data_IF_924788712228
#
_entry.id   IF_924788712228
#
_cell.length_a   1.000
_cell.length_b   1.000
_cell.length_c   1.000
_cell.angle_alpha   90.00
_cell.angle_beta   90.00
_cell.angle_gamma   90.00
#
_symmetry.space_group_name_H-M   'P 1'
#
loop_
_entity.id
_entity.type
_entity.pdbx_description
1 polymer ?
#
# COMPACT_ATOMS: atom_id res chain seq x y z
N UNK A 1 8.67 -0.70 8.27
CA UNK A 1 8.29 -0.46 9.73
C UNK A 1 7.66 -1.97 9.92
N UNK A 2 7.31 -2.74 10.76
CA UNK A 2 6.20 -3.84 10.68
C UNK A 2 5.17 -3.65 11.46
N UNK A 3 4.07 -4.66 11.32
CA UNK A 3 2.43 -4.54 12.05
C UNK A 3 2.73 -4.23 13.68
N UNK A 4 3.59 -5.19 13.80
CA UNK A 4 4.08 -5.24 15.41
C UNK A 4 4.31 -3.51 15.79
N UNK A 5 5.05 -2.41 15.23
CA UNK A 5 5.27 -1.29 15.94
C UNK A 5 4.12 0.01 15.04
N UNK A 6 3.02 -0.63 14.77
CA UNK A 6 2.05 0.17 14.07
C UNK A 6 1.29 0.53 16.13
N UNK A 7 0.63 1.68 16.07
CA UNK A 7 0.14 2.24 17.13
C UNK A 7 -0.77 3.38 16.71
N UNK A 8 -2.00 3.00 16.15
CA UNK A 8 -2.85 4.03 15.86
C UNK A 8 -3.58 4.87 17.51
N UNK A 9 -4.21 6.12 16.30
CA UNK A 9 -4.49 6.71 17.74
C UNK A 9 -5.87 6.33 18.46
N UNK A 10 -6.46 6.03 19.74
CA UNK A 10 -7.17 4.83 20.14
C UNK A 10 -8.15 5.88 20.11
N UNK A 11 -8.01 7.27 19.92
CA UNK A 11 -9.50 7.86 19.84
C UNK A 11 -9.54 8.08 18.71
N UNK A 12 -8.80 7.61 17.83
CA UNK A 12 -9.73 7.85 16.24
C UNK A 12 -10.07 6.90 15.68
N UNK A 13 -9.34 5.71 16.43
CA UNK A 13 -9.43 4.32 15.82
C UNK A 13 -10.02 3.26 16.89
N UNK A 14 -10.79 3.91 17.33
CA UNK A 14 -11.28 3.20 19.08
C UNK A 14 -11.65 1.28 18.28
N UNK A 15 -11.77 1.26 17.56
CA UNK A 15 -11.80 -0.38 16.71
C UNK A 15 -10.31 -1.39 16.57
N UNK A 16 -9.25 -0.66 16.64
CA UNK A 16 -7.97 -0.89 16.85
C UNK A 16 -7.64 -1.56 18.14
N UNK A 17 -7.27 -2.94 17.83
CA UNK A 17 -6.95 -3.70 19.45
C UNK A 17 -5.94 -4.44 18.55
N UNK A 18 -5.29 -5.45 19.46
CA UNK A 18 -4.35 -6.92 19.64
C UNK A 18 -4.80 -7.46 18.50
N UNK A 19 -5.90 -8.04 18.76
CA UNK A 19 -6.58 -9.19 17.66
C UNK A 19 -6.97 -8.90 16.53
N UNK A 20 -6.97 -7.14 16.20
CA UNK A 20 -7.14 -6.76 14.65
C UNK A 20 -5.70 -6.71 14.03
N UNK A 21 -4.65 -6.44 15.06
CA UNK A 21 -3.25 -6.32 14.33
C UNK A 21 -2.90 -8.23 14.33
N UNK A 22 -2.99 -8.47 14.96
CA UNK A 22 -2.73 -9.81 14.99
C UNK A 22 -3.89 -10.48 13.44
N UNK A 23 -4.74 -9.72 12.90
CA UNK A 23 -5.32 -10.79 12.13
C UNK A 23 -4.59 -10.02 10.64
N UNK A 24 -4.52 -8.86 10.76
CA UNK A 24 -3.54 -8.31 9.68
C UNK A 24 -2.28 -8.77 8.98
N UNK A 25 -1.41 -9.03 10.27
CA UNK A 25 -0.07 -9.90 10.58
C UNK A 25 -0.55 -11.45 9.89
N UNK A 26 -1.79 -12.30 10.40
CA UNK A 26 -2.27 -13.58 9.77
C UNK A 26 -2.38 -13.49 8.40
N UNK A 27 -3.54 -12.38 8.00
CA UNK A 27 -4.02 -12.23 6.54
C UNK A 27 -2.75 -12.26 5.48
N UNK A 28 -1.71 -11.54 5.83
CA UNK A 28 -0.87 -11.70 4.71
C UNK A 28 -0.17 -12.49 4.77
N UNK A 29 0.57 -13.61 6.00
CA UNK A 29 1.14 -14.60 5.69
C UNK A 29 0.65 -15.61 5.19
N UNK A 30 -0.14 -16.25 5.64
CA UNK A 30 -1.97 -16.99 5.20
C UNK A 30 -1.68 -16.78 3.43
N UNK A 31 -1.82 -15.23 3.29
CA UNK A 31 -2.09 -15.24 1.91
C UNK A 31 -0.66 -15.48 1.11
N UNK A 32 0.45 -15.07 1.39
CA UNK A 32 1.75 -15.43 0.57
C UNK A 32 1.83 -16.73 0.55
N UNK A 33 1.20 -17.29 1.78
CA UNK A 33 2.13 -18.50 2.07
C UNK A 33 1.36 -19.69 0.92
N UNK A 34 -0.02 -18.85 0.50
CA UNK A 34 -0.85 -19.83 -0.34
C UNK A 34 -0.62 -19.83 -1.70
N UNK A 35 0.10 -18.86 -2.09
CA UNK A 35 0.71 -18.24 -3.63
C UNK A 35 1.98 -19.63 -3.63
N UNK A 36 2.78 -19.47 -2.73
CA UNK A 36 4.01 -20.24 -2.91
C UNK A 36 3.72 -22.17 -2.66
N UNK A 37 2.72 -22.09 -1.65
CA UNK A 37 2.13 -23.55 -1.70
C UNK A 37 1.65 -24.29 -3.08
N UNK A 38 1.06 -23.07 -3.49
CA UNK A 38 -0.04 -23.75 -4.53
C UNK A 38 0.69 -23.20 -6.07
N UNK A 39 1.86 -23.07 -5.72
CA UNK A 39 2.82 -22.57 -6.69
C UNK A 39 2.48 -21.58 -8.24
N UNK A 40 1.65 -20.52 -7.58
CA UNK A 40 1.09 -19.37 -8.20
C UNK A 40 2.10 -17.91 -8.67
N UNK A 41 1.30 -17.75 -10.02
CA UNK A 41 1.97 -16.60 -10.50
C UNK A 41 2.51 -15.42 -9.42
N UNK A 42 3.32 -15.01 -9.25
CA UNK A 42 4.06 -13.87 -8.40
C UNK A 42 3.31 -12.97 -8.70
N UNK A 43 2.73 -12.60 -9.84
CA UNK A 43 1.67 -11.46 -10.53
C UNK A 43 0.22 -11.60 -9.34
N UNK A 44 0.07 -12.60 -8.70
CA UNK A 44 -1.28 -12.92 -8.64
C UNK A 44 -1.25 -11.90 -7.08
N UNK A 45 0.38 -11.70 -6.33
CA UNK A 45 0.28 -11.17 -5.04
C UNK A 45 -0.26 -9.52 -5.05
N UNK A 46 -0.45 -9.42 -6.58
CA UNK A 46 -1.12 -8.31 -7.12
C UNK A 46 -2.90 -7.99 -7.32
N UNK A 47 -2.79 -9.32 -8.02
CA UNK A 47 -4.41 -9.51 -8.72
C UNK A 47 -5.23 -10.60 -7.78
N UNK A 48 -4.65 -11.62 -6.99
CA UNK A 48 -5.56 -12.38 -6.92
C UNK A 48 -7.21 -12.03 -5.84
N UNK A 49 -8.24 -12.45 -6.34
CA UNK A 49 -9.59 -12.47 -5.67
C UNK A 49 -9.99 -12.53 -4.28
N UNK A 50 -8.95 -13.09 -3.62
CA UNK A 50 -9.20 -13.61 -2.62
C UNK A 50 -8.36 -13.27 -1.39
N UNK A 51 -8.37 -13.42 -0.44
CA UNK A 51 -7.86 -13.00 0.94
C UNK A 51 -8.31 -14.52 2.06
N UNK A 52 -7.46 -13.93 3.13
CA UNK A 52 -7.80 -14.94 4.42
C UNK A 52 -8.18 -14.45 5.62
N UNK A 53 -9.61 -14.65 6.23
CA UNK A 53 -10.16 -14.25 7.03
C UNK A 53 -10.86 -14.76 8.50
N UNK A 54 -10.89 -14.34 9.35
CA UNK A 54 -11.74 -14.42 10.38
C UNK A 54 -12.83 -13.70 11.07
N UNK A 55 -13.58 -13.79 11.21
CA UNK A 55 -14.55 -12.87 12.20
C UNK A 55 -14.22 -11.76 12.65
N UNK A 56 -13.04 -11.24 13.05
CA UNK A 56 -12.87 -10.09 13.66
C UNK A 56 -12.25 -8.98 12.18
N UNK A 57 -11.32 -9.92 10.94
CA UNK A 57 -10.84 -9.40 10.06
C UNK A 57 -12.07 -8.75 9.27
N UNK A 58 -12.89 -9.75 8.76
CA UNK A 58 -14.19 -9.80 7.84
C UNK A 58 -14.75 -8.67 8.64
N UNK A 59 -15.12 -8.41 9.84
CA UNK A 59 -15.96 -7.31 10.63
C UNK A 59 -15.47 -5.88 10.40
N UNK A 60 -13.87 -5.95 10.25
CA UNK A 60 -13.35 -5.05 9.77
C UNK A 60 -13.19 -4.72 8.69
N UNK A 61 -13.29 -5.30 7.60
CA UNK A 61 -13.69 -5.26 6.07
C UNK A 61 -14.86 -4.99 5.62
N UNK A 62 -16.62 -4.89 6.23
CA UNK A 62 -17.28 -5.15 6.54
C UNK A 62 -17.74 -6.48 5.29
N UNK A 63 -16.89 -7.18 5.07
CA UNK A 63 -17.31 -8.71 4.58
C UNK A 63 -17.86 -9.54 5.42
N UNK A 64 -19.38 -9.86 4.56
CA UNK A 64 -20.20 -10.66 5.59
C UNK A 64 -19.96 -11.88 5.54
N UNK A 65 -21.03 -13.06 6.22
CA UNK A 65 -20.69 -14.38 6.40
C UNK A 65 -19.79 -15.17 6.84
N UNK A 66 -18.52 -14.25 7.84
CA UNK A 66 -17.52 -14.73 7.82
C UNK A 66 -17.65 -14.99 9.81
N UNK A 67 -17.57 -15.93 9.73
CA UNK A 67 -18.15 -16.05 11.38
C UNK A 67 -16.70 -17.29 12.50
N UNK A 68 -16.78 -17.03 13.18
CA UNK A 68 -15.65 -17.39 14.15
C UNK A 68 -13.68 -17.30 13.77
N UNK A 69 -13.31 -17.31 14.92
CA UNK A 69 -11.71 -17.18 14.95
C UNK A 69 -10.92 -18.25 14.22
N UNK A 70 -11.37 -18.97 13.40
CA UNK A 70 -10.35 -19.44 12.08
C UNK A 70 -9.93 -19.15 10.76
N UNK A 71 -9.37 -18.43 10.55
CA UNK A 71 -8.92 -18.65 9.13
C UNK A 71 -9.57 -18.98 7.96
N UNK A 72 -10.08 -18.14 7.12
CA UNK A 72 -10.52 -19.05 5.64
C UNK A 72 -10.11 -18.33 4.35
N UNK A 73 -9.92 -19.03 3.44
CA UNK A 73 -10.23 -18.06 2.09
C UNK A 73 -11.57 -17.79 1.51
N UNK A 74 -11.46 -16.55 1.32
CA UNK A 74 -12.59 -15.53 1.08
C UNK A 74 -12.49 -15.11 -0.28
N UNK A 75 -13.18 -15.03 -1.47
CA UNK A 75 -13.63 -14.81 -2.52
C UNK A 75 -14.20 -13.44 -2.37
N UNK A 76 -13.54 -12.04 -3.00
CA UNK A 76 -13.20 -11.03 -2.89
C UNK A 76 -14.35 -10.44 -4.07
N UNK A 77 -15.41 -10.51 -3.82
CA UNK A 77 -16.27 -9.90 -4.92
C UNK A 77 -16.23 -8.23 -5.09
N UNK A 78 -15.43 -7.50 -4.13
CA UNK A 78 -14.80 -6.34 -4.58
C UNK A 78 -13.39 -6.20 -5.09
N UNK A 79 -12.91 -5.66 -6.37
CA UNK A 79 -11.84 -5.39 -6.42
C UNK A 79 -11.48 -4.65 -5.78
N UNK A 80 -11.85 -3.66 -4.82
CA UNK A 80 -10.52 -2.20 -4.36
C UNK A 80 -10.09 -3.20 -3.64
N UNK A 81 -10.20 -4.69 -3.05
CA UNK A 81 -9.83 -4.86 -1.86
C UNK A 81 -8.25 -6.16 -2.52
N UNK A 82 -8.88 -6.58 -3.53
CA UNK A 82 -7.61 -7.51 -4.22
C UNK A 82 -6.32 -7.74 -4.16
N UNK A 83 -5.63 -8.20 -3.65
CA UNK A 83 -4.07 -8.61 -3.91
C UNK A 83 -3.85 -7.76 -2.76
N UNK A 84 -2.41 -7.39 -2.18
CA UNK A 84 -1.48 -7.20 -1.18
C UNK A 84 -2.14 -5.64 -0.81
N UNK A 85 -2.44 -5.05 -1.78
CA UNK A 85 -2.73 -3.69 -1.69
C UNK A 85 -4.13 -3.17 -0.71
N UNK A 86 -4.64 -4.33 -0.62
CA UNK A 86 -6.13 -4.07 -0.11
C UNK A 86 -6.00 -5.02 1.62
N UNK A 87 -4.32 -5.08 2.02
CA UNK A 87 -3.99 -6.00 2.74
C UNK A 87 -4.23 -4.65 4.16
N UNK A 88 -5.17 -4.71 5.21
CA UNK A 88 -5.00 -3.70 6.29
C UNK A 88 -3.58 -3.84 7.00
N UNK A 89 -2.25 -4.75 6.92
CA UNK A 89 -1.08 -4.74 7.13
C UNK A 89 -0.11 -4.13 6.55
N UNK A 90 -0.31 -3.88 4.96
CA UNK A 90 0.12 -2.59 4.22
C UNK A 90 0.13 -1.26 4.28
N UNK A 91 -1.67 -1.27 4.45
CA UNK A 91 -2.22 -0.27 5.21
C UNK A 91 -1.93 0.96 5.77
N UNK A 92 -1.86 0.06 6.89
CA UNK A 92 -1.40 0.30 8.52
C UNK A 92 0.25 0.60 8.37
N UNK A 93 1.15 -0.44 8.35
CA UNK A 93 2.24 -0.01 8.25
C UNK A 93 2.45 1.88 7.25
N UNK A 94 2.22 1.73 6.37
CA UNK A 94 2.46 2.86 5.35
C UNK A 94 1.59 4.08 5.47
N UNK A 95 0.93 3.79 7.05
CA UNK A 95 -0.07 4.96 7.54
C UNK A 95 1.00 5.63 8.68
N UNK A 96 0.57 6.90 9.59
CA UNK A 96 0.82 7.22 10.28
C UNK A 96 -0.42 6.78 11.54
N UNK A 97 0.27 6.93 12.60
CA UNK A 97 -0.78 7.00 13.33
C UNK A 97 -2.37 7.46 13.76
N UNK A 98 -2.34 8.64 13.20
CA UNK A 98 -3.81 9.39 13.62
C UNK A 98 -3.85 10.15 12.08
N UNK A 99 -3.56 9.20 10.76
CA UNK A 99 -4.14 9.79 9.88
C UNK A 99 -3.01 8.95 8.31
N UNK A 100 -3.88 8.57 7.58
CA UNK A 100 -3.06 8.19 6.37
C UNK A 100 -1.87 9.10 5.83
N UNK A 101 -1.03 8.86 5.02
CA UNK A 101 0.00 9.61 4.37
C UNK A 101 0.11 8.67 2.61
N UNK A 102 -0.66 9.37 1.46
CA UNK A 102 -0.41 9.07 0.27
C UNK A 102 1.53 8.96 0.43
N UNK A 103 2.01 9.73 0.93
CA UNK A 103 3.54 9.58 0.44
C UNK A 103 4.22 8.26 0.82
N UNK A 104 3.89 7.58 2.34
CA UNK A 104 4.34 7.12 2.51
C UNK A 104 3.88 5.58 1.98
N UNK A 105 2.32 5.73 1.36
CA UNK A 105 1.85 4.45 0.86
C UNK A 105 2.82 4.66 -1.06
N UNK A 106 3.10 5.63 -1.44
CA UNK A 106 3.46 5.78 -2.75
C UNK A 106 4.95 5.38 -2.31
N UNK A 107 5.94 5.48 -1.41
CA UNK A 107 7.03 5.12 -1.33
C UNK A 107 7.15 3.89 -1.31
N UNK A 108 6.42 3.67 -0.20
CA UNK A 108 6.37 1.63 0.04
C UNK A 108 6.01 0.94 -1.43
N UNK A 109 5.13 1.23 -2.45
CA UNK A 109 4.60 1.00 -3.88
C UNK A 109 6.16 0.91 -4.92
N UNK A 110 6.72 2.19 -4.80
CA UNK A 110 8.07 2.68 -5.39
C UNK A 110 9.24 1.48 -4.87
N UNK A 111 9.17 1.38 -3.81
CA UNK A 111 10.55 0.20 -3.01
C UNK A 111 10.18 -1.07 -3.04
N UNK A 112 9.04 -1.50 -2.84
CA UNK A 112 8.58 -2.95 -2.47
C UNK A 112 8.03 -3.59 -3.96
N UNK A 113 7.47 -3.01 -4.49
CA UNK A 113 6.78 -2.89 -6.29
C UNK A 113 7.02 -2.66 -6.89
N UNK A 114 7.45 -2.17 -7.39
CA UNK A 114 8.68 -1.19 -8.56
C UNK A 114 10.02 -0.98 -8.16
N UNK A 115 10.47 -1.60 -7.60
CA UNK A 115 12.20 -1.46 -7.33
C UNK A 115 12.60 -0.12 -7.28
N UNK A 116 12.19 0.58 -7.53
CA UNK A 116 12.62 2.26 -7.79
C UNK A 116 12.23 3.15 -6.44
N UNK A 117 12.66 3.18 -5.61
CA UNK A 117 12.76 3.70 -4.46
C UNK A 117 13.51 5.00 -4.87
N UNK A 118 12.37 5.86 -4.33
CA UNK A 118 12.93 7.82 -3.96
C UNK A 118 14.06 8.06 -3.61
N UNK A 119 14.72 9.08 -3.92
CA UNK A 119 16.05 9.59 -3.19
C UNK A 119 15.70 10.28 -2.10
N UNK A 120 16.09 9.98 -1.17
CA UNK A 120 15.93 10.93 0.46
C UNK A 120 15.74 12.28 0.43
N UNK A 121 14.76 12.68 0.95
CA UNK A 121 14.27 14.09 0.92
C UNK A 121 15.33 14.62 1.90
N UNK A 122 15.41 16.15 1.30
CA UNK A 122 16.96 16.85 1.50
C UNK A 122 16.37 17.14 3.24
N UNK A 123 17.58 17.40 4.24
CA UNK A 123 17.78 16.88 5.45
C UNK A 123 16.64 17.84 6.71
N UNK A 124 16.10 19.35 5.54
CA UNK A 124 15.36 20.09 6.42
C UNK A 124 14.34 20.60 5.80
N UNK A 125 13.20 19.37 5.12
CA UNK A 125 11.90 19.43 5.00
C UNK A 125 11.64 18.98 5.81
N UNK A 126 10.53 20.63 6.38
CA UNK A 126 9.67 20.38 7.72
C UNK A 126 8.42 19.24 7.71
N UNK A 127 8.04 18.14 8.62
CA UNK A 127 6.82 17.41 8.30
C UNK A 127 5.69 18.04 7.66
N UNK A 128 4.47 17.64 6.73
CA UNK A 128 3.83 17.93 6.55
C UNK A 128 2.29 18.22 7.44
N UNK A 129 2.52 19.41 8.40
CA UNK A 129 1.42 19.78 9.61
C UNK A 129 0.07 18.99 9.30
N UNK A 130 -0.12 18.11 10.55
CA UNK A 130 -1.46 17.52 11.23
C UNK A 130 -2.13 18.53 10.70
N UNK A 131 -2.03 19.97 11.94
CA UNK A 131 -3.02 20.95 12.18
C UNK A 131 -3.56 21.37 11.26
N UNK A 132 -4.59 22.53 10.40
CA UNK A 132 -5.56 23.24 10.06
C UNK A 132 -5.58 24.12 10.51
N UNK A 133 -5.38 25.15 9.82
CA UNK A 133 -5.90 26.78 10.98
C UNK A 133 -6.82 27.08 9.77
N UNK A 134 -7.44 27.46 10.39
CA UNK A 134 -8.86 28.52 9.52
C UNK A 134 -8.28 29.07 8.01
N UNK A 135 -8.69 28.76 6.71
CA UNK A 135 -8.30 29.46 5.58
C UNK A 135 -7.07 28.38 4.77
N UNK A 136 -6.73 27.42 5.17
CA UNK A 136 -5.60 26.65 5.16
C UNK A 136 -6.49 25.40 4.68
N UNK A 137 -5.69 24.48 3.81
CA UNK A 137 -5.95 23.12 3.15
C UNK A 137 -6.69 22.34 3.87
N UNK A 138 -7.61 21.61 3.59
CA UNK A 138 -8.65 20.78 4.44
C UNK A 138 -7.94 19.36 3.99
N UNK A 139 -8.22 18.78 3.17
CA UNK A 139 -7.72 17.28 2.73
C UNK A 139 -5.57 17.22 2.56
N UNK A 140 -5.58 16.06 2.70
CA UNK A 140 -4.18 15.85 2.19
C UNK A 140 -3.35 16.05 1.13
N UNK A 141 -4.64 15.79 -0.07
CA UNK A 141 -4.46 16.18 -1.34
C UNK A 141 -4.19 17.77 -1.29
N UNK A 142 -4.68 18.58 -1.51
CA UNK A 142 -4.61 20.10 -0.74
C UNK A 142 -3.35 20.43 -0.20
N UNK A 143 -3.30 19.82 0.92
CA UNK A 143 -2.07 20.10 1.81
C UNK A 143 -0.53 19.57 0.78
N UNK A 144 -0.66 18.48 0.19
CA UNK A 144 0.74 18.36 -0.83
C UNK A 144 0.20 18.94 -2.23
N UNK A 145 -0.38 19.24 -2.88
CA UNK A 145 -0.61 20.72 -4.08
C UNK A 145 0.46 22.04 -3.35
N UNK A 146 -0.14 22.02 -2.44
CA UNK A 146 0.52 23.35 -2.03
C UNK A 146 1.86 23.27 -1.27
N UNK A 147 2.52 22.17 -1.24
CA UNK A 147 3.78 21.84 -0.75
C UNK A 147 4.93 21.96 -2.31
N UNK A 148 3.97 21.11 -3.44
CA UNK A 148 4.85 21.37 -4.80
C UNK A 148 4.46 22.26 -5.00
N UNK A 149 3.98 23.24 -5.18
CA UNK A 149 4.26 24.82 -4.98
C UNK A 149 6.13 24.93 -5.32
N UNK A 150 6.38 24.36 -4.37
CA UNK A 150 7.89 24.49 -4.41
C UNK A 150 8.81 23.59 -5.60
N UNK A 151 9.89 23.78 -6.58
CA UNK A 151 9.79 22.99 -7.50
C UNK A 151 11.05 21.55 -7.10
N UNK A 152 11.65 22.08 -5.88
CA UNK A 152 12.45 21.26 -4.95
C UNK A 152 12.01 19.77 -4.77
N UNK A 153 10.47 20.04 -3.98
CA UNK A 153 9.14 19.68 -3.20
C UNK A 153 8.70 18.82 -4.59
N UNK A 154 8.19 19.17 -5.60
CA UNK A 154 7.88 18.84 -6.57
C UNK A 154 8.48 17.81 -7.47
N UNK A 155 9.46 17.99 -7.83
CA UNK A 155 10.56 16.55 -8.46
C UNK A 155 10.29 15.49 -7.86
N UNK A 156 10.33 15.46 -6.51
CA UNK A 156 9.98 14.11 -6.04
C UNK A 156 8.42 13.31 -5.86
N UNK A 157 7.62 15.02 -5.42
CA UNK A 157 6.60 14.68 -4.96
C UNK A 157 5.30 13.86 -6.38
N UNK A 158 5.98 14.53 -7.89
CA UNK A 158 5.20 14.11 -8.67
C UNK A 158 5.18 13.27 -9.30
N UNK A 159 6.41 11.90 -9.22
CA UNK A 159 5.75 10.46 -9.61
C UNK A 159 5.49 9.83 -8.11
N UNK A 160 5.31 10.31 -7.23
CA UNK A 160 4.67 9.60 -6.17
C UNK A 160 3.22 9.41 -5.56
N UNK A 161 3.01 10.97 -4.97
CA UNK A 161 1.89 11.84 -5.02
C UNK A 161 0.47 10.76 -5.73
N UNK A 162 0.79 10.71 -7.07
CA UNK A 162 -0.49 9.86 -7.24
C UNK A 162 -0.60 8.38 -7.36
N UNK A 163 0.18 7.52 -6.89
CA UNK A 163 0.23 6.24 -6.25
C UNK A 163 -0.24 6.06 -5.41
N UNK A 164 0.13 7.07 -4.28
CA UNK A 164 -0.83 7.38 -2.83
C UNK A 164 -2.03 7.93 -2.40
N UNK A 165 -2.61 8.78 -3.73
CA UNK A 165 -3.81 9.07 -3.76
C UNK A 165 -4.94 8.34 -4.09
N UNK A 166 -4.61 7.09 -4.93
CA UNK A 166 -5.41 6.02 -5.49
C UNK A 166 -5.55 5.21 -4.16
N UNK A 167 -4.80 5.54 -3.18
CA UNK A 167 -4.83 4.53 -1.75
C UNK A 167 -6.20 5.33 -0.37
N UNK A 168 -6.67 6.38 -1.22
CA UNK A 168 -6.93 7.25 0.38
C UNK A 168 -7.99 7.00 0.83
N UNK A 169 -9.14 6.00 -0.07
CA UNK A 169 -10.40 5.66 0.34
C UNK A 169 -9.85 4.42 1.43
N UNK A 170 -8.85 4.38 1.39
CA UNK A 170 -8.33 3.53 2.73
C UNK A 170 -7.91 4.42 4.42
N UNK A 171 -8.68 4.16 5.08
CA UNK A 171 -7.74 5.38 6.62
C UNK A 171 -6.66 4.27 6.75
N UNK A 172 -6.19 4.96 8.50
CA UNK A 172 -4.78 4.80 8.51
C UNK A 172 -4.68 2.94 9.34
N UNK A 173 -5.96 2.62 9.24
CA UNK A 173 -6.23 1.24 9.85
C UNK A 173 -6.51 0.48 8.62
N UNK A 174 -6.57 0.81 7.31
CA UNK A 174 -7.30 0.24 6.29
C UNK A 174 -9.10 -0.17 6.18
N UNK A 175 -9.60 0.90 6.78
CA UNK A 175 -10.72 0.79 6.46
C UNK A 175 -11.39 1.30 5.46
N UNK A 176 -12.40 0.73 4.47
CA UNK A 176 -12.85 1.75 3.52
C UNK A 176 -13.88 3.28 3.89
N UNK A 177 -13.45 4.09 3.12
CA UNK A 177 -13.87 5.11 3.51
C UNK A 177 -14.25 6.15 2.55
N UNK A 178 -15.26 7.07 1.90
CA UNK A 178 -15.47 8.20 0.97
C UNK A 178 -15.21 9.48 1.23
N UNK A 179 -15.34 9.79 2.44
CA UNK A 179 -14.71 10.80 2.88
C UNK A 179 -13.66 10.87 3.93
N UNK A 180 -12.99 12.05 4.18
CA UNK A 180 -11.97 12.70 4.89
C UNK A 180 -12.15 14.34 5.41
N UNK A 181 -12.60 14.10 6.75
CA UNK A 181 -12.79 15.40 6.98
C UNK A 181 -13.91 15.93 6.73
N UNK A 182 -15.11 15.22 6.59
CA UNK A 182 -16.76 15.64 6.12
C UNK A 182 -16.07 16.05 4.41
N UNK A 183 -15.32 16.17 3.56
CA UNK A 183 -15.04 16.22 2.08
C UNK A 183 -14.94 14.61 1.78
N UNK A 184 -14.96 14.74 0.11
CA UNK A 184 -15.57 13.47 -0.55
C UNK A 184 -13.79 13.06 -0.72
N UNK A 185 -13.26 12.04 -1.02
CA UNK A 185 -12.11 11.78 -1.24
C UNK A 185 -12.36 11.56 -3.06
N UNK A 186 -10.89 12.44 -3.22
CA UNK A 186 -10.53 12.31 -4.88
C UNK A 186 -9.52 11.31 -4.94
N UNK A 187 -9.85 10.01 -5.48
CA UNK A 187 -8.50 9.11 -5.72
C UNK A 187 -8.09 8.77 -6.79
N UNK A 188 -8.93 9.97 -8.10
CA UNK A 188 -8.24 9.90 -9.38
C UNK A 188 -6.91 10.39 -9.40
N UNK A 189 -5.97 10.15 -10.00
CA UNK A 189 -4.19 10.05 -10.33
C UNK A 189 -4.15 10.07 -11.92
N UNK A 190 -3.53 11.05 -12.06
CA UNK A 190 -2.15 10.78 -13.38
C UNK A 190 -0.73 10.83 -13.43
N UNK A 191 -0.11 9.79 -13.68
CA UNK A 191 1.33 9.48 -13.71
C UNK A 191 2.28 10.69 -14.34
N UNK A 192 3.25 10.79 -13.98
CA UNK A 192 4.40 11.97 -14.30
C UNK A 192 4.31 11.96 -16.11
N UNK A 193 3.84 10.79 -16.62
CA UNK A 193 3.33 10.79 -18.03
C UNK A 193 2.68 11.54 -18.77
N UNK A 194 2.16 12.34 -18.06
CA UNK A 194 0.64 13.22 -18.03
C UNK A 194 -0.37 12.44 -18.96
N UNK A 195 0.09 11.02 -19.07
CA UNK A 195 -1.36 10.13 -20.09
C UNK A 195 -1.76 9.36 -19.22
N UNK A 196 -1.13 8.67 -18.95
CA UNK A 196 -1.77 7.36 -17.83
C UNK A 196 -2.58 8.12 -16.60
N UNK A 197 -4.14 7.99 -16.86
CA UNK A 197 -4.69 8.48 -15.81
C UNK A 197 -5.77 6.62 -14.95
N UNK A 198 -5.66 6.69 -13.34
CA UNK A 198 -6.66 6.02 -12.97
C UNK A 198 -7.18 6.20 -11.76
N UNK A 199 -8.07 5.89 -11.35
CA UNK A 199 -8.35 5.76 -9.46
C UNK A 199 -8.73 4.44 -9.14
N UNK A 200 -8.61 5.03 -7.91
CA UNK A 200 -8.71 4.13 -6.89
C UNK A 200 -8.01 2.88 -6.89
N UNK A 201 -7.48 2.12 -5.83
CA UNK A 201 -6.86 0.81 -6.08
C UNK A 201 -6.98 0.18 -6.89
N UNK A 202 -8.08 -0.21 -7.09
CA UNK A 202 -8.43 -0.83 -8.80
C UNK A 202 -7.74 -0.45 -9.98
N UNK A 203 -8.04 0.93 -10.00
CA UNK A 203 -7.35 1.18 -10.76
C UNK A 203 -5.71 1.68 -10.89
N UNK A 204 -5.27 1.60 -9.54
CA UNK A 204 -3.95 1.50 -9.46
C UNK A 204 -3.42 0.27 -9.95
N UNK A 205 -4.23 -0.77 -9.17
CA UNK A 205 -3.90 -1.89 -9.34
C UNK A 205 -3.71 -2.65 -11.27
N UNK A 206 -4.33 -2.42 -12.18
CA UNK A 206 -4.47 -2.13 -13.59
C UNK A 206 -2.61 -1.88 -14.14
N UNK A 207 -2.65 -0.41 -13.24
CA UNK A 207 -1.81 0.39 -14.05
C UNK A 207 0.00 -0.41 -12.87
N UNK A 208 -0.26 -1.32 -11.81
CA UNK A 208 1.21 -1.72 -11.49
C UNK A 208 1.05 -3.20 -12.31
N UNK A 209 -0.21 -4.23 -12.69
CA UNK A 209 -0.14 -5.07 -13.93
C UNK A 209 0.65 -4.82 -15.21
N UNK A 210 0.60 -3.77 -15.48
CA UNK A 210 0.99 -3.33 -16.48
C UNK A 210 2.61 -3.23 -17.22
N UNK A 211 2.88 -3.35 -15.32
CA UNK A 211 4.34 -3.32 -15.52
C UNK A 211 5.01 -4.77 -14.45
N UNK A 212 3.77 -5.90 -14.76
CA UNK A 212 4.31 -7.05 -14.15
C UNK A 212 5.91 -7.64 -14.31
N UNK A 213 6.71 -7.60 -15.73
CA UNK A 213 8.01 -7.83 -15.62
C UNK A 213 8.76 -7.01 -14.51
N UNK A 214 8.49 -5.54 -14.11
CA UNK A 214 9.33 -4.90 -13.16
C UNK A 214 9.05 -5.34 -11.50
N UNK A 215 7.20 -5.33 -11.50
CA UNK A 215 7.47 -6.04 -10.29
C UNK A 215 8.18 -7.29 -10.01
N UNK A 216 7.91 -9.19 -10.91
CA UNK A 216 8.61 -9.44 -10.93
C UNK A 216 10.18 -9.41 -10.27
N UNK A 217 11.06 -8.79 -11.39
CA UNK A 217 12.20 -8.62 -11.28
C UNK A 217 12.38 -8.11 -10.01
N UNK A 218 11.47 -6.63 -8.94
CA UNK A 218 11.83 -6.66 -7.86
C UNK A 218 11.24 -7.92 -6.74
N UNK A 219 10.28 -8.36 -6.94
CA UNK A 219 10.63 -9.67 -6.06
C UNK A 219 11.74 -10.44 -5.87
N UNK A 220 11.77 -10.71 -7.22
CA UNK A 220 13.15 -11.86 -6.92
C UNK A 220 14.15 -11.48 -6.42
N UNK A 221 14.63 -10.02 -7.13
CA UNK A 221 15.99 -9.20 -5.81
C UNK A 221 15.56 -9.57 -4.62
N UNK A 222 14.60 -9.05 -4.16
CA UNK A 222 14.25 -9.58 -2.95
C UNK A 222 14.24 -10.48 -2.27
N UNK A 223 13.78 -11.80 -2.92
CA UNK A 223 13.90 -12.84 -2.71
C UNK A 223 15.46 -13.74 -2.62
N UNK A 224 16.27 -12.89 -3.20
CA UNK A 224 17.74 -13.04 -3.37
C UNK A 224 18.17 -12.91 -2.66
N UNK A 225 17.57 -11.67 -2.08
CA UNK A 225 18.64 -10.79 -1.11
C UNK A 225 18.55 -11.31 0.21
N UNK A 226 17.16 -11.78 0.38
CA UNK A 226 16.66 -12.89 1.47
C UNK A 226 17.17 -14.50 1.82
N UNK A 227 17.84 -14.63 0.59
CA UNK A 227 18.48 -16.18 0.53
C UNK A 227 19.38 -16.35 0.41
N UNK A 228 20.27 -14.99 -0.14
CA UNK A 228 21.82 -15.07 0.42
C UNK A 228 22.05 -14.42 1.44
N UNK A 229 21.33 -13.55 2.18
CA UNK A 229 21.80 -12.46 3.38
C UNK A 229 22.37 -11.77 3.37
N UNK A 230 22.61 -10.95 2.12
CA UNK A 230 23.38 -9.88 1.83
C UNK A 230 22.74 -8.88 0.29
N UNK A 231 22.97 -8.37 0.02
CA UNK A 231 22.76 -7.11 -0.94
C UNK A 231 22.89 -7.74 -2.24
N UNK A 232 22.27 -7.46 -3.06
CA UNK A 232 22.68 -7.98 -4.65
C UNK A 232 23.81 -7.18 -5.24
N UNK A 233 24.89 -7.74 -6.19
CA UNK A 233 25.75 -7.21 -6.72
C UNK A 233 25.29 -7.29 -8.00
N UNK A 234 26.69 -7.05 -9.21
CA UNK A 234 26.17 -6.59 -10.65
C UNK A 234 26.58 -7.77 -11.12
N UNK A 235 27.09 -9.08 -10.23
CA UNK A 235 27.46 -10.38 -10.60
C UNK A 235 26.02 -11.38 -10.56
N UNK A 236 25.30 -10.83 -10.01
CA UNK A 236 23.96 -11.30 -8.94
C UNK A 236 22.88 -10.74 -10.59
N UNK A 237 22.80 -10.07 -11.20
CA UNK A 237 21.99 -9.79 -12.33
C UNK A 237 21.62 -10.77 -13.59
N UNK A 238 23.10 -11.72 -13.62
CA UNK A 238 22.34 -12.90 -14.86
C UNK A 238 21.17 -14.04 -13.80
N UNK A 239 21.51 -13.88 -12.85
CA UNK A 239 21.03 -15.07 -12.21
C UNK A 239 19.33 -14.23 -11.95
N UNK A 240 19.08 -13.25 -11.67
CA UNK A 240 17.74 -12.23 -11.45
C UNK A 240 16.93 -12.67 -13.05
N UNK A 241 17.79 -11.91 -14.01
CA UNK A 241 17.07 -12.08 -15.08
C UNK A 241 17.36 -13.43 -15.98
N UNK A 242 17.79 -14.69 -15.37
CA UNK A 242 16.85 -15.80 -15.59
C UNK A 242 15.89 -16.21 -15.18
N UNK A 243 15.23 -16.13 -13.73
CA UNK A 243 14.56 -16.60 -12.90
C UNK A 243 13.13 -15.76 -12.81
N UNK A 244 12.99 -14.24 -13.60
CA UNK A 244 12.49 -13.11 -14.48
C UNK A 244 11.80 -14.08 -16.02
N UNK A 245 12.64 -14.34 -16.39
CA UNK A 245 12.00 -14.82 -17.47
C UNK A 245 11.29 -16.30 -17.16
N UNK A 246 11.22 -17.01 -16.77
CA UNK A 246 11.19 -18.34 -16.39
C UNK A 246 9.75 -18.28 -16.03
#
# INVERSE_FOLDING_TARGET
RSVGGITPDPNLFPGFDENLREAFQRETELFVESQLREDRSVVDLLSADYTFLNERLARHYGIPDVRGSRYRRVTLSDERRQGLLGHGSILSVTSYGNRTSPVLRAKWLLENILGTPPSPPPPDVPPLSAETTPGEPRTVRERLAQHRRSPVCANCHAPMDPLGFALENFDAIGRWRTTDAGIAIDAAAVLADQITTFEGPAGLRRVLLSRSEQFVETVTEKLLTYALGRGLEYYDRPVVRAITRD
#
